data_IF_575154686491
#
_entry.id   IF_575154686491
#
_cell.length_a   1.000
_cell.length_b   1.000
_cell.length_c   1.000
_cell.angle_alpha   90.00
_cell.angle_beta   90.00
_cell.angle_gamma   90.00
#
_symmetry.space_group_name_H-M   'P 1'
#
loop_
_entity.id
_entity.type
_entity.pdbx_description
1 polymer ?
#
# COMPACT_ATOMS: atom_id res chain seq x y z
N UNK A 1 -5.82 -1.15 -14.35
CA UNK A 1 -4.72 -1.16 -13.71
C UNK A 1 -3.89 -2.23 -14.58
N UNK A 2 -2.18 -2.48 -14.06
CA UNK A 2 -1.19 -2.95 -14.94
C UNK A 2 -1.40 -4.68 -15.08
N UNK A 3 -2.75 -5.15 -14.01
CA UNK A 3 -2.99 -6.25 -14.13
C UNK A 3 -3.75 -6.84 -15.12
N UNK A 4 -5.08 -5.64 -16.05
CA UNK A 4 -6.27 -5.81 -16.94
C UNK A 4 -7.24 -6.32 -15.97
N UNK A 5 -7.00 -6.51 -14.19
CA UNK A 5 -8.24 -7.32 -13.57
C UNK A 5 -9.00 -5.96 -13.17
N UNK A 6 -10.43 -6.33 -12.87
CA UNK A 6 -10.93 -5.14 -11.68
C UNK A 6 -11.10 -6.23 -10.60
N UNK A 7 -11.22 -5.38 -9.45
CA UNK A 7 -11.13 -6.53 -8.15
C UNK A 7 -11.99 -5.31 -6.88
N UNK A 8 -12.75 -6.24 -6.26
CA UNK A 8 -14.18 -5.51 -5.57
C UNK A 8 -13.48 -5.27 -3.97
N UNK A 9 -13.14 -4.23 -3.32
CA UNK A 9 -13.16 -4.98 -1.98
C UNK A 9 -14.54 -4.13 -0.69
N UNK A 10 -14.80 -4.95 -0.10
CA UNK A 10 -16.30 -4.40 0.37
C UNK A 10 -15.56 -5.09 2.13
N UNK A 11 -14.76 -4.34 2.69
CA UNK A 11 -14.31 -4.18 4.16
C UNK A 11 -14.25 -5.88 4.60
N UNK A 12 -14.21 -6.64 4.19
CA UNK A 12 -14.20 -8.27 4.44
C UNK A 12 -13.10 -8.81 3.75
N UNK A 13 -13.09 -8.72 2.39
CA UNK A 13 -12.43 -9.18 1.69
C UNK A 13 -12.39 -9.07 0.01
N UNK A 14 -10.78 -9.26 -0.58
CA UNK A 14 -10.83 -8.65 -1.88
C UNK A 14 -11.40 -10.04 -3.27
N UNK A 15 -12.39 -9.64 -3.81
CA UNK A 15 -12.09 -10.06 -4.70
C UNK A 15 -12.22 -9.99 -6.55
N UNK A 16 -12.05 -11.04 -7.22
CA UNK A 16 -11.66 -10.37 -8.89
C UNK A 16 -13.25 -10.28 -9.40
N UNK A 17 -13.38 -9.23 -9.74
CA UNK A 17 -14.78 -8.95 -10.71
C UNK A 17 -14.25 -9.85 -11.75
N UNK A 18 -15.53 -11.15 -12.09
CA UNK A 18 -15.85 -11.45 -13.71
C UNK A 18 -16.89 -10.59 -14.23
N UNK A 19 -16.96 -9.72 -14.64
CA UNK A 19 -17.93 -9.08 -15.33
C UNK A 19 -18.45 -7.66 -15.07
N UNK A 20 -19.30 -7.23 -14.89
CA UNK A 20 -19.21 -5.69 -15.52
C UNK A 20 -18.92 -5.22 -13.94
N UNK A 21 -19.18 -4.07 -13.47
CA UNK A 21 -18.77 -3.50 -12.64
C UNK A 21 -20.57 -3.54 -11.61
N UNK A 22 -20.60 -3.53 -10.44
CA UNK A 22 -21.61 -3.67 -9.68
C UNK A 22 -22.32 -2.19 -9.96
N UNK A 23 -23.83 -2.82 -9.82
CA UNK A 23 -24.59 -1.22 -10.09
C UNK A 23 -24.28 -0.05 -8.72
N UNK A 24 -24.52 1.19 -9.17
CA UNK A 24 -23.73 2.13 -8.06
C UNK A 24 -22.52 2.45 -7.60
N UNK A 25 -21.58 1.35 -8.17
CA UNK A 25 -20.09 1.65 -8.13
C UNK A 25 -19.55 2.74 -8.89
N UNK A 26 -18.71 3.58 -7.73
CA UNK A 26 -18.66 5.00 -8.16
C UNK A 26 -16.58 4.86 -7.69
N UNK A 27 -15.84 5.69 -8.52
CA UNK A 27 -14.29 5.99 -8.55
C UNK A 27 -14.12 6.29 -7.05
N UNK A 28 -13.57 5.57 -6.48
CA UNK A 28 -13.18 6.08 -5.16
C UNK A 28 -11.83 7.05 -5.00
N UNK A 29 -10.63 6.71 -5.63
CA UNK A 29 -9.49 7.34 -6.05
C UNK A 29 -8.46 6.77 -6.22
N UNK A 30 -7.90 7.34 -6.96
CA UNK A 30 -7.18 6.47 -8.44
C UNK A 30 -5.18 7.50 -8.08
N UNK A 31 -4.52 6.37 -7.84
CA UNK A 31 -3.18 6.93 -7.52
C UNK A 31 -2.41 5.80 -8.57
N UNK A 32 -0.73 6.33 -9.53
CA UNK A 32 -0.26 5.76 -9.94
C UNK A 32 0.95 5.77 -9.17
N UNK A 33 1.73 4.65 -9.01
CA UNK A 33 2.93 4.36 -8.05
C UNK A 33 3.83 3.15 -9.60
N UNK A 34 5.16 4.24 -9.02
CA UNK A 34 6.53 3.59 -9.54
C UNK A 34 7.25 2.70 -8.16
N UNK A 35 8.30 1.62 -8.39
CA UNK A 35 9.30 1.95 -7.98
C UNK A 35 10.60 2.14 -8.40
N UNK A 36 11.96 2.88 -7.30
CA UNK A 36 13.22 3.01 -8.21
C UNK A 36 13.89 2.68 -7.22
N UNK A 37 14.91 1.63 -7.63
CA UNK A 37 16.15 1.02 -6.79
C UNK A 37 16.70 1.91 -6.24
N UNK A 38 16.99 1.96 -4.85
CA UNK A 38 17.93 3.18 -4.27
C UNK A 38 16.90 4.61 -4.20
N UNK A 39 16.13 4.95 -4.44
CA UNK A 39 15.28 5.83 -4.19
C UNK A 39 13.72 5.97 -3.40
N UNK A 40 13.08 4.40 -3.66
CA UNK A 40 12.01 3.79 -3.33
C UNK A 40 10.82 4.21 -4.19
N UNK A 41 9.60 4.41 -3.45
CA UNK A 41 8.45 4.40 -3.74
C UNK A 41 8.17 5.73 -4.38
N UNK A 42 7.21 6.20 -5.41
CA UNK A 42 6.99 7.43 -6.37
C UNK A 42 5.43 7.38 -6.18
N UNK A 43 4.74 8.41 -5.49
CA UNK A 43 3.54 8.24 -6.02
C UNK A 43 3.02 9.96 -6.73
N UNK A 44 2.32 9.37 -7.56
CA UNK A 44 1.38 10.63 -8.22
C UNK A 44 -0.04 10.20 -7.77
N UNK A 45 -0.85 11.40 -7.34
CA UNK A 45 -2.52 11.29 -7.19
C UNK A 45 -3.08 11.47 -8.20
N UNK A 46 -3.07 10.32 -9.29
CA UNK A 46 -4.29 10.34 -10.39
C UNK A 46 -3.39 9.18 -11.06
N UNK A 47 -4.23 9.50 -12.57
CA UNK A 47 -3.78 8.11 -13.63
C UNK A 47 -2.66 8.86 -14.81
N UNK A 48 -1.15 8.31 -14.39
CA UNK A 48 0.25 8.53 -14.81
C UNK A 48 -0.33 8.29 -16.23
N UNK A 49 -0.81 7.56 -17.27
CA UNK A 49 -1.26 7.23 -18.53
C UNK A 49 -1.88 8.69 -18.97
N UNK A 50 -2.85 9.50 -18.64
CA UNK A 50 -3.39 10.65 -18.71
C UNK A 50 -3.31 11.90 -17.60
N UNK A 51 -1.48 11.82 -17.45
CA UNK A 51 -1.22 12.86 -16.63
C UNK A 51 -1.98 14.07 -16.11
N UNK A 52 -2.52 14.35 -15.00
CA UNK A 52 -3.22 15.70 -14.56
C UNK A 52 -1.97 16.75 -14.73
N UNK A 53 -2.46 18.56 -15.41
CA UNK A 53 -1.27 19.33 -15.38
C UNK A 53 -1.05 19.94 -14.22
N UNK A 54 -1.73 19.76 -13.11
CA UNK A 54 -1.11 19.78 -11.95
C UNK A 54 -0.49 18.89 -10.56
N UNK A 55 -0.10 17.53 -11.47
CA UNK A 55 0.25 16.94 -10.19
C UNK A 55 1.47 16.30 -10.43
N UNK A 56 2.31 16.20 -9.78
CA UNK A 56 4.07 16.10 -9.96
C UNK A 56 4.15 14.51 -9.19
N UNK A 57 4.81 13.93 -9.14
CA UNK A 57 5.45 12.35 -8.80
C UNK A 57 6.42 12.93 -7.60
N UNK A 58 5.74 12.42 -6.63
CA UNK A 58 6.27 12.93 -5.04
C UNK A 58 6.59 11.17 -4.41
N UNK A 59 8.12 11.19 -3.96
CA UNK A 59 8.33 10.35 -2.94
C UNK A 59 7.23 9.81 -1.99
N UNK A 60 7.44 8.39 -1.77
CA UNK A 60 6.52 8.11 -0.41
C UNK A 60 6.92 8.94 1.25
N UNK A 61 6.09 9.29 1.47
CA UNK A 61 6.34 9.31 3.31
C UNK A 61 5.24 9.90 3.48
N UNK A 62 5.36 9.54 5.22
CA UNK A 62 4.13 9.07 5.70
C UNK A 62 3.99 10.64 7.09
N UNK A 63 2.65 10.46 7.20
CA UNK A 63 2.34 10.97 8.60
C UNK A 63 2.36 10.01 9.77
N UNK A 64 2.76 10.53 10.71
CA UNK A 64 2.97 9.90 12.28
C UNK A 64 1.38 10.36 12.96
N UNK A 65 0.89 9.13 13.39
CA UNK A 65 -0.31 9.45 14.26
C UNK A 65 0.66 9.51 15.60
N UNK A 66 0.81 10.47 16.26
CA UNK A 66 1.22 10.75 17.37
C UNK A 66 0.35 9.80 18.89
N UNK A 67 -1.20 9.86 18.34
CA UNK A 67 -1.92 9.45 19.57
C UNK A 67 -1.96 7.72 20.10
N UNK A 68 -2.20 7.15 18.23
CA UNK A 68 -1.93 6.03 17.93
C UNK A 68 -0.80 5.10 17.85
N UNK A 69 0.61 6.12 17.62
CA UNK A 69 1.87 5.46 17.55
C UNK A 69 1.39 5.12 16.14
N UNK A 70 0.70 5.41 14.76
CA UNK A 70 0.90 4.48 13.54
C UNK A 70 1.37 5.45 12.85
N UNK A 71 1.80 4.74 11.70
CA UNK A 71 2.23 5.63 10.34
C UNK A 71 0.45 5.73 9.01
N UNK A 72 0.59 6.81 8.68
CA UNK A 72 -0.14 6.90 8.01
C UNK A 72 0.10 7.10 6.33
N UNK A 73 -0.33 6.28 5.53
CA UNK A 73 0.57 6.55 4.02
C UNK A 73 -0.39 7.46 3.63
N UNK A 74 0.29 8.60 2.74
CA UNK A 74 -0.43 9.17 1.73
C UNK A 74 0.25 10.26 0.98
N UNK A 75 -0.14 10.89 0.17
CA UNK A 75 1.05 11.35 -1.24
C UNK A 75 1.08 13.06 -0.09
N UNK A 76 0.80 13.53 1.33
CA UNK A 76 0.90 15.04 1.72
C UNK A 76 2.05 14.75 3.03
N UNK A 77 2.32 13.46 2.86
CA UNK A 77 3.22 12.90 4.24
C UNK A 77 4.67 13.89 4.49
N UNK A 78 5.15 14.30 5.80
CA UNK A 78 6.53 14.66 5.74
C UNK A 78 7.86 13.85 6.18
N UNK A 79 7.35 12.25 6.57
CA UNK A 79 8.01 11.64 7.33
C UNK A 79 8.90 10.51 6.63
N UNK A 80 10.05 9.99 6.20
CA UNK A 80 10.93 9.53 5.69
C UNK A 80 10.26 7.84 5.74
N UNK A 81 10.32 7.82 6.65
CA UNK A 81 10.52 6.54 7.72
C UNK A 81 9.18 6.17 8.53
N UNK A 82 8.76 4.77 8.75
CA UNK A 82 7.55 4.60 9.79
C UNK A 82 7.74 5.20 11.05
N UNK A 83 6.93 5.43 12.03
CA UNK A 83 6.40 6.41 12.94
C UNK A 83 7.34 5.37 14.09
N UNK A 84 6.98 4.35 14.05
CA UNK A 84 7.56 3.09 14.99
C UNK A 84 7.41 1.66 14.64
N UNK A 85 8.44 0.71 14.99
CA UNK A 85 8.10 -0.46 14.88
C UNK A 85 8.73 -1.24 15.57
N UNK A 86 7.54 -2.73 15.48
CA UNK A 86 7.93 -3.62 16.85
C UNK A 86 8.97 -4.94 15.85
N UNK A 87 9.74 -5.57 16.97
CA UNK A 87 10.33 -6.47 16.64
C UNK A 87 9.25 -7.99 15.52
N UNK A 88 8.38 -7.47 16.06
CA UNK A 88 7.17 -9.09 15.57
C UNK A 88 7.09 -8.81 14.30
N UNK A 89 6.69 -7.65 13.95
CA UNK A 89 6.20 -6.95 12.61
C UNK A 89 6.68 -7.79 11.24
N UNK A 90 6.14 -8.77 10.53
CA UNK A 90 6.87 -8.73 9.71
C UNK A 90 5.87 -7.87 8.25
N UNK A 91 5.35 -7.27 8.38
CA UNK A 91 4.55 -6.57 7.17
C UNK A 91 5.35 -5.69 7.05
N UNK A 92 5.93 -4.71 7.18
CA UNK A 92 7.02 -3.95 6.98
C UNK A 92 8.16 -4.01 5.87
N UNK A 93 8.55 -4.90 6.43
CA UNK A 93 9.67 -5.97 5.10
C UNK A 93 8.94 -6.26 4.48
N UNK A 94 8.22 -6.64 4.23
CA UNK A 94 6.89 -6.98 3.04
C UNK A 94 6.75 -5.93 2.23
N UNK A 95 6.02 -4.65 2.97
CA UNK A 95 5.27 -3.59 1.94
C UNK A 95 6.62 -2.48 1.45
N UNK A 96 7.36 -3.17 2.34
CA UNK A 96 8.34 -1.60 2.11
C UNK A 96 9.83 -1.65 2.23
N UNK A 97 11.05 -0.97 1.32
CA UNK A 97 12.49 -1.56 0.80
C UNK A 97 12.70 -0.64 2.89
N UNK A 98 14.23 -1.03 2.91
CA UNK A 98 15.12 -0.44 4.68
C UNK A 98 14.88 0.79 4.46
N UNK A 99 14.73 2.06 3.61
CA UNK A 99 14.97 3.20 3.64
C UNK A 99 13.30 3.90 4.31
N UNK A 100 12.37 2.60 4.40
CA UNK A 100 11.58 3.14 5.23
C UNK A 100 10.99 2.82 6.49
N UNK A 101 12.57 2.20 7.12
CA UNK A 101 12.04 1.32 8.19
C UNK A 101 12.55 2.22 9.14
N UNK A 102 11.81 1.67 10.39
CA UNK A 102 12.53 3.20 11.61
C UNK A 102 13.13 2.08 12.67
N UNK A 103 13.87 2.73 12.98
CA UNK A 103 14.69 2.10 14.58
C UNK A 103 13.99 2.24 15.93
N UNK A 104 13.21 3.34 15.54
CA UNK A 104 12.26 3.70 16.88
C UNK A 104 11.29 2.19 17.21
N UNK A 105 11.25 2.07 18.99
CA UNK A 105 10.81 0.81 18.99
C UNK A 105 9.49 1.08 20.02
N UNK A 106 8.41 0.61 19.89
CA UNK A 106 7.56 1.10 20.35
C UNK A 106 7.55 0.70 21.58
N UNK A 107 6.84 1.10 23.27
CA UNK A 107 6.45 0.60 24.07
C UNK A 107 5.50 -0.33 24.41
N UNK A 108 4.71 0.37 23.95
CA UNK A 108 3.01 -0.78 23.69
C UNK A 108 3.33 -2.02 22.57
N UNK A 109 2.57 -3.13 22.71
CA UNK A 109 2.35 -3.77 21.71
C UNK A 109 1.12 -3.24 20.69
N UNK A 110 0.01 -2.34 21.22
CA UNK A 110 -0.46 -1.90 19.83
C UNK A 110 -0.22 -1.16 19.34
N UNK A 111 0.94 -0.33 19.20
CA UNK A 111 1.61 0.75 18.30
C UNK A 111 2.04 0.16 17.38
N UNK A 112 2.62 1.12 16.06
CA UNK A 112 3.26 0.83 15.04
C UNK A 112 2.49 -0.04 13.99
N UNK A 113 1.38 0.36 13.96
CA UNK A 113 0.30 -0.09 12.78
C UNK A 113 0.41 1.07 11.90
N UNK A 114 -0.25 0.59 10.28
CA UNK A 114 -0.24 1.61 9.30
C UNK A 114 -1.69 1.61 8.59
N UNK A 115 -2.25 2.99 8.98
CA UNK A 115 -2.94 2.98 8.47
C UNK A 115 -2.87 3.82 6.67
N UNK A 116 -3.77 4.71 5.96
CA UNK A 116 -4.12 5.29 5.32
C UNK A 116 -4.96 5.20 4.51
N UNK A 117 -4.27 5.68 2.75
CA UNK A 117 -5.00 5.54 1.11
C UNK A 117 -5.22 4.48 1.11
N UNK A 118 -6.41 4.19 0.34
CA UNK A 118 -6.65 2.80 0.22
C UNK A 118 -5.99 2.28 -1.06
N UNK A 119 -5.78 3.19 -2.12
CA UNK A 119 -5.09 3.05 -3.39
C UNK A 119 -3.89 3.06 -3.34
N UNK A 120 -3.07 3.86 -2.51
CA UNK A 120 -1.33 3.23 -2.02
C UNK A 120 -1.30 2.28 -1.50
N UNK A 121 -2.44 1.86 -0.21
CA UNK A 121 -1.82 0.30 0.40
C UNK A 121 -1.94 -0.46 -0.40
N UNK A 122 -2.86 -0.68 -1.29
CA UNK A 122 -3.13 -1.74 -2.39
C UNK A 122 -2.05 -1.58 -3.59
N UNK A 123 -1.39 -0.36 -4.11
CA UNK A 123 -0.19 -0.17 -4.92
C UNK A 123 0.88 -0.81 -3.78
N UNK A 124 1.02 -0.65 -3.05
CA UNK A 124 2.18 -1.40 -2.11
C UNK A 124 2.32 -2.59 -1.91
N UNK A 125 1.05 -3.54 -1.60
CA UNK A 125 0.94 -4.86 -2.14
C UNK A 125 1.08 -5.95 -3.11
N UNK A 126 0.25 -4.71 -4.26
CA UNK A 126 1.01 -4.88 -5.72
C UNK A 126 2.53 -4.97 -6.27
N UNK A 127 2.98 -4.20 -4.93
CA UNK A 127 4.92 -3.76 -5.34
C UNK A 127 5.12 -5.55 -4.41
N UNK A 128 4.57 -5.90 -3.31
CA UNK A 128 5.30 -6.84 -2.23
C UNK A 128 5.38 -7.95 -2.73
N UNK A 129 4.38 -8.76 -4.40
CA UNK A 129 4.88 -9.74 -5.02
C UNK A 129 5.10 -9.22 -6.47
N UNK A 130 5.55 -10.68 -7.35
CA UNK A 130 4.94 -10.70 -8.47
C UNK A 130 3.90 -10.85 -9.49
N UNK A 131 3.33 -10.65 -10.52
CA UNK A 131 2.98 -9.87 -11.14
C UNK A 131 1.90 -11.24 -11.38
N UNK A 132 2.55 -12.32 -11.31
CA UNK A 132 1.94 -13.46 -11.93
C UNK A 132 1.48 -13.98 -10.15
N UNK A 133 2.23 -13.38 -9.32
CA UNK A 133 1.72 -14.08 -8.00
C UNK A 133 0.24 -12.92 -7.54
N UNK A 134 0.34 -11.59 -8.18
CA UNK A 134 -0.67 -10.93 -7.96
C UNK A 134 -2.05 -11.31 -7.89
N UNK A 135 -2.17 -12.08 -9.05
CA UNK A 135 -3.39 -12.73 -9.94
C UNK A 135 -4.01 -13.18 -8.79
N UNK A 136 -3.29 -14.35 -8.04
CA UNK A 136 -3.53 -15.90 -7.97
C UNK A 136 -3.53 -15.54 -5.76
N UNK A 137 -2.68 -14.39 -5.46
CA UNK A 137 -2.78 -14.09 -3.80
C UNK A 137 -3.09 -12.82 -3.33
N UNK A 138 -4.08 -11.73 -4.29
CA UNK A 138 -4.60 -10.40 -3.68
C UNK A 138 -5.90 -10.94 -2.81
N UNK A 139 -6.51 -12.14 -3.44
CA UNK A 139 -7.78 -11.84 -2.35
C UNK A 139 -7.37 -12.72 -1.07
N UNK A 140 -6.29 -13.70 -0.88
CA UNK A 140 -6.23 -13.56 0.19
C UNK A 140 -5.16 -12.96 0.95
N UNK A 141 -5.02 -11.92 0.74
CA UNK A 141 -4.41 -10.26 1.49
C UNK A 141 -5.10 -10.02 2.10
N UNK A 142 -6.58 -10.08 2.21
CA UNK A 142 -7.50 -9.98 2.69
C UNK A 142 -8.66 -10.70 3.18
N UNK A 143 -8.70 -11.11 4.51
CA UNK A 143 -9.67 -12.19 4.84
C UNK A 143 -10.21 -11.58 6.28
N UNK A 144 -11.23 -11.86 6.46
CA UNK A 144 -12.57 -11.55 7.64
C UNK A 144 -11.61 -9.97 7.77
N UNK A 145 -11.90 -8.95 6.75
CA UNK A 145 -11.21 -7.74 7.31
C UNK A 145 -10.16 -7.61 8.08
N UNK A 146 -9.12 -8.57 7.74
CA UNK A 146 -7.61 -8.47 8.91
C UNK A 146 -6.82 -8.60 7.18
N UNK A 147 -5.73 -7.60 7.10
CA UNK A 147 -4.55 -8.21 6.07
C UNK A 147 -3.73 -8.73 6.51
N UNK A 148 -3.66 -10.17 5.79
CA UNK A 148 -2.65 -10.83 5.55
C UNK A 148 -1.36 -10.72 5.62
N UNK A 149 -0.09 -11.08 6.11
CA UNK A 149 1.27 -10.79 5.56
C UNK A 149 1.69 -12.40 4.56
N UNK A 150 2.48 -12.04 3.72
CA UNK A 150 2.81 -13.35 2.90
C UNK A 150 4.44 -13.53 2.94
N UNK A 151 4.98 -14.29 2.51
CA UNK A 151 6.48 -14.71 2.54
C UNK A 151 6.59 -14.36 0.68
N UNK A 152 6.16 -14.47 -0.23
CA UNK A 152 6.72 -14.43 -1.09
C UNK A 152 7.90 -13.46 -1.92
N UNK A 153 8.33 -13.54 -3.27
CA UNK A 153 9.72 -12.68 -3.18
C UNK A 153 8.59 -11.23 -4.01
N UNK A 154 9.34 -10.22 -3.46
CA UNK A 154 9.60 -8.90 -3.85
C UNK A 154 9.11 -8.73 -5.21
N UNK A 155 8.09 -7.99 -6.08
CA UNK A 155 7.58 -7.80 -7.01
C UNK A 155 8.50 -6.46 -7.79
N UNK A 156 9.25 -5.96 -6.35
CA UNK A 156 9.72 -4.13 -6.64
C UNK A 156 10.73 -4.51 -7.45
N UNK A 157 10.54 -4.55 -8.57
CA UNK A 157 12.31 -4.22 -9.68
C UNK A 157 12.61 -2.81 -10.07
#
# INVERSE_FOLDING_TARGET
>A
GVSGAYWSYDSQSIKMLIGPLPHGAALYDTASVYYSAGYGYWILKGDATAPPCNKRWLSLRFAHDEIEYSSYITNNGSAHTLCCQRFDQQWPQMLFPDIYQTRAVPTHQSHGGLKGDLSLFLALIAFSMSMEDLQQYLSAMCLGGSWQVHGLAHGRK
#
